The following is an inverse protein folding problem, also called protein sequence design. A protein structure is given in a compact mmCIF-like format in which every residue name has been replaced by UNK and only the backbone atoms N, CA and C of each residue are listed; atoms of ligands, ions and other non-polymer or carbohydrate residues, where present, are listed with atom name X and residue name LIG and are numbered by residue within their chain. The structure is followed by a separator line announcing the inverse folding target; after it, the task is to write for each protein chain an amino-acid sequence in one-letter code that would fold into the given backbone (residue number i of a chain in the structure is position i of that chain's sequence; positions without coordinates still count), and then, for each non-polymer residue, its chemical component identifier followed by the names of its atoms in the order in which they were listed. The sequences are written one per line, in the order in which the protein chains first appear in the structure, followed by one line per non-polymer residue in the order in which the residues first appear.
data_IF_069834480486
#
_entry.id   IF_069834480486
#
_cell.length_a   1.000
_cell.length_b   1.000
_cell.length_c   1.000
_cell.angle_alpha   90.00
_cell.angle_beta   90.00
_cell.angle_gamma   90.00
#
_symmetry.space_group_name_H-M   'P 1'
#
loop_
_entity.id
_entity.type
_entity.pdbx_description
1 polymer ?
#
# COMPACT_ATOMS: atom_id res chain seq x y z
N UNK A 1 -4.16 11.59 2.28
CA UNK A 1 -4.26 12.13 3.55
C UNK A 1 -2.62 12.37 3.89
N UNK A 2 -2.90 12.87 4.95
CA UNK A 2 -1.54 13.55 5.22
C UNK A 2 -0.14 12.32 5.31
N UNK A 3 1.14 12.32 4.74
CA UNK A 3 2.23 11.56 4.60
C UNK A 3 2.67 11.70 5.93
N UNK A 4 3.27 10.91 6.37
CA UNK A 4 3.84 10.15 8.05
C UNK A 4 3.61 10.69 9.06
N UNK A 5 2.23 10.44 8.88
CA UNK A 5 1.33 9.97 10.22
C UNK A 5 0.69 8.58 10.45
N UNK A 6 0.13 8.13 11.49
CA UNK A 6 -0.55 7.01 12.45
C UNK A 6 -1.82 7.02 11.66
N UNK A 7 -2.50 8.36 11.69
CA UNK A 7 -4.15 8.62 11.35
C UNK A 7 -5.00 8.29 9.90
N UNK A 8 -5.19 7.25 10.03
CA UNK A 8 -6.00 6.93 8.97
C UNK A 8 -7.59 6.78 8.72
N UNK A 9 -8.15 8.04 9.71
CA UNK A 9 -9.69 7.70 9.92
C UNK A 9 -10.29 8.11 8.43
N UNK A 10 -9.90 9.36 7.82
CA UNK A 10 -10.10 9.97 6.49
C UNK A 10 -9.61 9.28 5.78
N UNK A 11 -8.56 8.71 5.68
CA UNK A 11 -8.20 8.42 4.35
C UNK A 11 -8.42 8.15 3.23
N UNK A 12 -8.20 8.59 2.07
CA UNK A 12 -9.16 8.06 0.61
C UNK A 12 -8.32 6.85 0.35
N UNK A 13 -7.20 6.19 0.98
CA UNK A 13 -6.19 4.58 0.65
C UNK A 13 -7.09 4.16 1.55
N UNK A 14 -7.58 4.38 2.38
CA UNK A 14 -8.68 3.21 3.27
C UNK A 14 -9.53 2.70 2.61
N UNK A 15 -10.53 3.89 2.06
CA UNK A 15 -11.56 3.80 1.11
C UNK A 15 -11.43 2.64 -0.02
N UNK A 16 -9.88 2.99 -0.65
CA UNK A 16 -9.62 1.99 -2.08
C UNK A 16 -9.16 0.70 -1.62
N UNK A 17 -8.42 0.37 -0.29
CA UNK A 17 -8.38 -0.53 0.46
C UNK A 17 -9.30 -1.24 0.55
N UNK A 18 -10.36 -1.31 1.49
CA UNK A 18 -11.66 -1.77 1.34
C UNK A 18 -12.19 -2.04 0.33
N UNK A 19 -12.23 -1.30 -0.55
CA UNK A 19 -13.01 -1.35 -1.48
C UNK A 19 -12.61 -3.00 -2.35
N UNK A 20 -11.03 -3.15 -2.38
CA UNK A 20 -10.41 -4.12 -3.23
C UNK A 20 -10.49 -4.96 -2.49
N UNK A 21 -10.80 -4.89 -0.84
CA UNK A 21 -10.52 -6.17 0.19
C UNK A 21 -12.01 -7.17 -0.39
N UNK A 22 -12.89 -6.59 -0.69
CA UNK A 22 -14.08 -6.59 -0.91
C UNK A 22 -14.08 -7.52 -2.55
N UNK A 23 -13.32 -6.73 -3.37
CA UNK A 23 -13.50 -7.88 -4.59
C UNK A 23 -12.14 -9.13 -4.44
N UNK A 24 -11.69 -8.60 -3.84
CA UNK A 24 -10.08 -9.64 -4.04
C UNK A 24 -9.83 -10.29 -2.38
N UNK A 25 -11.05 -10.74 -2.13
CA UNK A 25 -10.63 -11.41 -0.09
C UNK A 25 -9.16 -11.95 -0.23
N UNK A 26 -8.79 -11.81 0.61
CA UNK A 26 -7.25 -12.48 1.30
C UNK A 26 -6.40 -12.27 0.39
N UNK A 27 -5.82 -11.72 -0.30
CA UNK A 27 -4.98 -11.03 -1.65
C UNK A 27 -4.44 -9.27 -1.16
N UNK A 28 -5.23 -9.16 -0.47
CA UNK A 28 -4.35 -7.38 -0.16
C UNK A 28 -3.34 -7.48 1.16
N UNK A 29 -2.39 -7.10 0.66
CA UNK A 29 -1.04 -6.85 1.58
C UNK A 29 -1.36 -5.17 1.54
N UNK A 30 -1.05 -4.56 2.57
CA UNK A 30 -1.43 -3.41 3.31
C UNK A 30 0.20 -3.28 3.71
N UNK A 31 0.86 -2.00 3.19
CA UNK A 31 1.99 -1.94 3.51
C UNK A 31 2.20 0.07 4.30
N UNK A 32 2.05 -0.13 5.89
CA UNK A 32 2.29 1.25 6.30
C UNK A 32 3.48 1.59 7.44
N UNK A 33 4.43 2.27 7.34
CA UNK A 33 5.87 2.60 8.06
C UNK A 33 5.53 2.96 9.08
N UNK A 34 3.71 3.89 9.89
CA UNK A 34 3.49 4.63 10.60
C UNK A 34 2.98 3.87 11.95
N UNK A 35 2.43 2.12 11.69
CA UNK A 35 1.69 1.45 12.31
C UNK A 35 1.96 -0.11 12.24
N UNK A 36 1.65 -0.13 13.87
CA UNK A 36 2.30 -1.94 14.10
C UNK A 36 0.79 -2.65 13.86
N UNK A 37 -0.44 -2.10 13.68
CA UNK A 37 -1.69 -2.64 13.95
C UNK A 37 -2.66 -2.04 12.47
N UNK A 38 -2.99 -2.73 11.64
CA UNK A 38 -4.34 -2.56 11.08
C UNK A 38 -5.39 -1.92 11.63
N UNK A 39 -6.48 -0.52 11.24
CA UNK A 39 -7.85 -0.34 11.86
C UNK A 39 -8.65 -1.42 11.79
N UNK A 40 -9.32 -1.66 12.52
CA UNK A 40 -10.56 -2.69 12.98
C UNK A 40 -11.26 -2.89 11.57
N UNK A 41 -11.75 -2.04 10.56
CA UNK A 41 -12.34 -2.28 9.51
C UNK A 41 -11.93 -3.06 8.40
N UNK A 42 -9.84 -2.91 8.30
CA UNK A 42 -9.11 -3.31 7.06
C UNK A 42 -9.13 -4.88 7.80
N UNK A 43 -8.86 -5.03 9.31
CA UNK A 43 -8.45 -6.24 9.76
C UNK A 43 -9.48 -7.08 9.31
N UNK A 44 -10.81 -6.75 9.75
CA UNK A 44 -12.25 -7.54 9.11
C UNK A 44 -12.78 -7.53 7.71
N UNK A 45 -11.85 -6.28 6.79
CA UNK A 45 -12.08 -6.56 5.31
C UNK A 45 -11.03 -7.93 4.89
N UNK A 46 -10.45 -8.69 5.58
CA UNK A 46 -9.28 -9.36 5.38
C UNK A 46 -7.68 -9.00 4.55
N UNK A 47 -7.80 -7.81 5.13
CA UNK A 47 -6.34 -7.42 4.96
C UNK A 47 -5.45 -7.70 5.95
N UNK A 48 -4.35 -7.80 5.41
CA UNK A 48 -2.70 -8.60 5.83
C UNK A 48 -2.13 -7.44 6.16
N UNK A 49 -1.57 -6.65 7.19
CA UNK A 49 -0.66 -5.94 7.55
C UNK A 49 0.76 -6.78 7.01
N UNK A 50 1.53 -5.77 5.82
CA UNK A 50 3.20 -6.53 5.95
C UNK A 50 3.91 -5.88 5.90
N UNK A 51 5.23 -5.92 5.55
CA UNK A 51 6.72 -5.45 5.29
C UNK A 51 6.61 -4.98 4.04
N UNK A 52 7.10 -4.13 3.71
CA UNK A 52 7.73 -3.82 2.18
C UNK A 52 8.12 -4.57 1.39
N UNK A 53 8.81 -5.57 2.41
CA UNK A 53 9.92 -6.78 1.67
C UNK A 53 8.86 -7.95 0.82
N UNK A 54 8.17 -7.69 1.94
CA UNK A 54 7.00 -9.27 2.17
C UNK A 54 5.93 -8.89 0.96
N UNK A 55 5.60 -7.96 0.76
CA UNK A 55 4.70 -7.18 -0.73
C UNK A 55 5.46 -7.17 -1.87
N UNK A 56 6.90 -6.53 -1.60
CA UNK A 56 7.90 -6.68 -2.99
C UNK A 56 7.70 -8.18 -3.91
N UNK A 57 8.09 -8.84 -2.67
CA UNK A 57 8.40 -9.99 -3.16
C UNK A 57 6.79 -11.17 -3.42
N UNK A 58 5.93 -10.76 -2.85
CA UNK A 58 4.70 -11.86 -3.13
C UNK A 58 3.58 -11.10 -4.08
N UNK A 59 3.58 -9.78 -3.88
CA UNK A 59 2.67 -8.94 -4.75
C UNK A 59 2.54 -8.71 -6.65
N UNK A 60 1.84 -9.12 -7.27
CA UNK A 60 1.71 -9.15 -8.49
C UNK A 60 1.47 -6.96 -9.05
N UNK A 61 0.92 -6.79 -8.14
CA UNK A 61 0.62 -5.74 -8.57
C UNK A 61 0.86 -4.65 -7.28
N UNK A 62 1.41 -3.39 -7.52
CA UNK A 62 2.19 -2.41 -6.66
C UNK A 62 1.29 -0.95 -6.48
N UNK A 63 0.46 -0.74 -5.56
CA UNK A 63 -0.13 0.37 -5.73
C UNK A 63 0.32 1.66 -4.61
N UNK A 64 1.03 2.66 -4.76
CA UNK A 64 1.22 3.49 -4.60
C UNK A 64 0.27 4.95 -3.82
N UNK A 65 -0.50 4.46 -3.09
CA UNK A 65 -1.86 5.39 -2.48
C UNK A 65 -1.56 6.64 -1.50
N UNK A 66 -0.36 6.31 -0.57
CA UNK A 66 -0.02 8.01 0.32
C UNK A 66 1.55 7.74 0.15
N UNK A 67 2.17 9.08 -0.26
CA UNK A 67 3.93 9.49 -0.55
C UNK A 67 4.72 9.79 0.90
N UNK A 68 4.81 8.62 1.49
CA UNK A 68 4.97 8.48 2.61
C UNK A 68 7.01 8.54 2.28
N UNK A 69 8.11 9.13 3.49
CA UNK A 69 9.12 9.11 3.08
C UNK A 69 9.69 8.13 2.84
N UNK A 70 9.34 7.03 3.19
CA UNK A 70 9.83 5.65 3.49
C UNK A 70 9.56 5.11 1.57
N UNK A 71 9.04 5.32 0.75
CA UNK A 71 8.59 4.78 -0.40
C UNK A 71 8.87 6.05 -1.36
N UNK A 72 9.56 7.31 -1.12
CA UNK A 72 10.35 7.77 -1.66
C UNK A 72 11.21 7.89 -1.97
N UNK A 73 12.25 7.34 -0.85
CA UNK A 73 13.70 7.31 -0.41
C UNK A 73 14.30 5.86 -1.46
N UNK A 74 13.10 5.24 -0.85
CA UNK A 74 13.21 3.61 -1.56
C UNK A 74 12.37 2.89 -2.73
N UNK A 75 12.63 3.63 -3.71
CA UNK A 75 12.12 2.79 -4.93
C UNK A 75 12.65 1.54 -5.13
N UNK A 76 11.05 0.39 -5.26
CA UNK A 76 11.90 -1.29 -4.85
C UNK A 76 12.12 -1.34 -6.87
N UNK A 77 13.07 -2.04 -7.17
CA UNK A 77 13.49 -2.19 -8.10
C UNK A 77 12.35 -2.98 -8.39
N UNK A 78 12.07 -3.15 -9.90
CA UNK A 78 10.96 -3.59 -10.67
C UNK A 78 10.99 -4.90 -10.98
N UNK A 79 10.42 -5.71 -10.34
CA UNK A 79 10.47 -7.43 -10.67
C UNK A 79 9.43 -7.31 -11.82
N UNK A 80 10.22 -8.56 -12.51
CA UNK A 80 9.72 -8.85 -14.09
C UNK A 80 8.10 -9.51 -13.86
N UNK A 81 6.95 -9.03 -14.67
CA UNK A 81 5.82 -9.06 -14.44
C UNK A 81 5.21 -8.34 -13.94
N UNK A 82 5.79 -7.56 -12.82
CA UNK A 82 4.76 -6.85 -12.03
C UNK A 82 4.35 -5.42 -12.52
N UNK A 83 2.75 -5.44 -12.09
CA UNK A 83 2.00 -4.25 -12.73
C UNK A 83 2.35 -2.73 -11.46
N UNK A 84 2.35 -1.40 -12.26
CA UNK A 84 2.77 -1.11 -10.99
C UNK A 84 1.55 0.57 -11.24
N UNK A 85 0.65 0.97 -10.30
CA UNK A 85 -0.12 1.82 -10.42
C UNK A 85 0.10 2.84 -9.18
N UNK A 86 0.84 3.94 -9.41
CA UNK A 86 1.56 5.36 -9.03
C UNK A 86 0.23 6.30 -9.45
N UNK A 87 -0.14 6.57 -8.44
CA UNK A 87 -1.12 7.46 -7.79
C UNK A 87 -0.38 8.77 -7.56
N UNK A 88 0.71 8.70 -7.03
CA UNK A 88 1.84 10.11 -6.36
C UNK A 88 2.41 10.53 -7.38
N UNK A 89 2.84 9.53 -8.67
CA UNK A 89 3.98 10.33 -9.18
C UNK A 89 5.70 10.11 -9.15
N UNK A 90 5.92 9.06 -7.92
CA UNK A 90 7.00 8.50 -7.44
C UNK A 90 8.03 7.70 -7.94
N UNK A 91 6.51 6.24 -8.54
CA UNK A 91 7.54 5.19 -9.26
C UNK A 91 7.96 5.02 -10.56
N UNK A 92 7.19 5.99 -11.12
CA UNK A 92 6.57 5.97 -12.47
C UNK A 92 7.30 7.38 -13.35
N UNK A 93 7.99 8.34 -12.39
CA UNK A 93 8.39 9.02 -13.09
C UNK A 93 9.85 8.42 -13.60
N UNK A 94 9.72 9.24 -15.60
CA UNK A 94 10.70 8.80 -16.36
C UNK A 94 11.85 9.70 -15.58
N UNK A 95 13.55 8.69 -15.05
CA UNK A 95 14.36 9.01 -15.40
C UNK A 95 14.95 9.73 -16.54
#
# INVERSE_FOLDING_TARGET
FKPDIDDMRESPAMMIVEHLAGALPGQILAVEPNIDALPERLAKAGVTLASAEEAIAGADVWALLVDHRGFRDKVPARREGVVIVDTRGIWTAAA
#
